data_IF_457480337359
#
_entry.id   IF_457480337359
#
_cell.length_a   1.000
_cell.length_b   1.000
_cell.length_c   1.000
_cell.angle_alpha   90.00
_cell.angle_beta   90.00
_cell.angle_gamma   90.00
#
_symmetry.space_group_name_H-M   'P 1'
#
loop_
_entity.id
_entity.type
_entity.pdbx_description
1 polymer ?
#
# COMPACT_ATOMS: atom_id res chain seq x y z
N UNK A 1 24.96 9.11 11.61
CA UNK A 1 23.72 9.99 12.49
C UNK A 1 22.57 9.14 12.71
N UNK A 2 22.34 8.62 13.62
CA UNK A 2 21.13 7.88 14.06
C UNK A 2 20.04 8.31 13.90
N UNK A 3 19.35 8.72 13.25
CA UNK A 3 17.65 9.12 12.41
C UNK A 3 16.77 8.39 13.42
N UNK A 4 16.43 9.60 14.43
CA UNK A 4 15.42 9.34 15.44
C UNK A 4 14.14 10.10 14.90
N UNK A 5 13.27 9.00 13.68
CA UNK A 5 12.05 9.10 12.86
C UNK A 5 10.96 9.93 13.95
N UNK A 6 10.86 9.59 15.46
CA UNK A 6 9.83 10.13 16.03
C UNK A 6 9.88 11.37 16.59
N UNK A 7 10.93 11.92 16.28
CA UNK A 7 11.66 13.08 17.26
C UNK A 7 12.24 13.82 16.70
N UNK A 8 12.75 13.75 15.47
CA UNK A 8 13.38 14.52 14.14
C UNK A 8 12.22 15.72 13.41
N UNK A 9 12.58 16.66 12.98
CA UNK A 9 11.85 17.34 12.26
C UNK A 9 11.67 16.89 11.00
N UNK A 10 10.38 17.67 10.21
CA UNK A 10 10.26 17.34 8.98
C UNK A 10 11.43 17.61 7.91
N UNK A 11 12.24 18.41 7.85
CA UNK A 11 13.22 19.29 7.28
C UNK A 11 14.47 18.21 7.43
N UNK A 12 14.91 17.89 8.28
CA UNK A 12 15.64 16.86 8.96
C UNK A 12 15.41 15.75 8.10
N UNK A 13 13.96 15.24 8.32
CA UNK A 13 13.72 13.63 7.92
C UNK A 13 13.87 13.70 6.73
N UNK A 14 13.36 14.73 5.85
CA UNK A 14 13.69 15.01 4.08
C UNK A 14 15.28 14.70 3.81
N UNK A 15 15.81 16.17 4.11
CA UNK A 15 17.48 16.09 3.92
C UNK A 15 17.85 14.77 3.98
N UNK A 16 17.48 14.08 4.95
CA UNK A 16 18.16 12.59 5.27
C UNK A 16 18.02 11.98 3.96
N UNK A 17 16.56 11.88 3.40
CA UNK A 17 16.45 10.97 2.63
C UNK A 17 17.10 11.67 1.16
N UNK A 18 16.55 12.36 1.41
CA UNK A 18 17.74 13.23 -0.41
C UNK A 18 19.06 13.13 -0.49
N UNK A 19 19.62 13.48 0.63
CA UNK A 19 21.51 13.41 0.54
C UNK A 19 22.07 11.66 0.64
N UNK A 20 21.08 10.79 0.97
CA UNK A 20 21.52 9.36 0.87
C UNK A 20 20.86 8.94 -0.24
N UNK A 21 19.96 9.60 -0.98
CA UNK A 21 19.39 9.18 -2.73
C UNK A 21 18.88 7.78 -2.42
N UNK A 22 19.85 6.91 -3.32
CA UNK A 22 19.51 5.38 -3.35
C UNK A 22 20.36 4.60 -2.70
N UNK A 23 21.33 5.17 -2.03
CA UNK A 23 22.39 4.54 -0.77
C UNK A 23 21.68 3.54 0.19
N UNK A 24 21.45 2.39 -0.40
CA UNK A 24 21.26 1.35 1.00
C UNK A 24 19.61 1.17 0.76
N UNK A 25 19.31 1.40 -1.32
CA UNK A 25 17.89 1.43 -1.44
C UNK A 25 17.32 -0.30 -1.58
N UNK A 26 16.37 -0.72 -1.08
CA UNK A 26 16.00 -2.33 -0.93
C UNK A 26 15.25 -2.30 -2.33
N UNK A 27 14.63 -1.69 -3.11
CA UNK A 27 13.26 -0.92 -4.22
C UNK A 27 13.49 0.13 -4.56
N UNK A 28 13.94 0.21 -6.19
CA UNK A 28 13.94 1.56 -6.43
C UNK A 28 12.84 1.73 -7.82
N UNK A 29 12.05 2.02 -8.43
CA UNK A 29 11.58 2.23 -9.65
C UNK A 29 12.24 3.98 -10.09
N UNK A 30 12.12 3.95 -11.43
CA UNK A 30 12.61 4.62 -12.36
C UNK A 30 11.64 5.81 -12.18
N UNK A 31 10.59 6.12 -12.27
CA UNK A 31 9.38 7.27 -11.98
C UNK A 31 8.50 6.82 -11.07
N UNK A 32 8.79 5.70 -9.77
CA UNK A 32 8.20 5.46 -8.66
C UNK A 32 8.32 5.92 -7.45
N UNK A 33 8.29 4.91 -6.63
CA UNK A 33 8.68 5.15 -5.33
C UNK A 33 10.43 4.32 -4.95
N UNK A 34 11.25 4.63 -4.21
CA UNK A 34 12.62 4.19 -3.99
C UNK A 34 11.88 4.32 -2.28
N UNK A 35 12.56 2.71 -2.19
CA UNK A 35 12.65 2.51 -0.34
C UNK A 35 14.01 1.82 0.03
N UNK A 36 14.34 3.07 0.84
CA UNK A 36 15.67 3.18 1.71
C UNK A 36 15.24 2.47 2.93
N UNK A 37 16.14 1.57 3.49
CA UNK A 37 17.02 1.53 4.90
C UNK A 37 17.43 2.38 5.63
N UNK A 38 16.33 3.00 6.53
CA UNK A 38 17.49 3.96 7.62
C UNK A 38 17.88 3.39 8.81
N UNK A 39 17.52 2.65 9.33
CA UNK A 39 17.97 1.75 10.58
C UNK A 39 17.71 0.54 10.14
N UNK A 40 17.85 -0.25 11.30
CA UNK A 40 17.90 -1.73 11.37
C UNK A 40 16.70 -2.27 11.30
N UNK A 41 15.72 -1.13 11.87
CA UNK A 41 14.02 -1.66 11.95
C UNK A 41 13.47 -0.59 11.60
N UNK A 42 13.80 0.60 10.65
CA UNK A 42 12.95 1.36 10.07
C UNK A 42 13.07 1.46 8.53
N UNK A 43 12.43 1.27 7.78
CA UNK A 43 12.77 1.83 6.21
C UNK A 43 11.41 3.12 6.20
N UNK A 44 12.25 4.25 5.04
CA UNK A 44 11.11 4.92 4.43
C UNK A 44 10.73 4.91 2.64
N UNK A 45 9.40 4.47 2.31
CA UNK A 45 9.25 4.59 1.21
C UNK A 45 9.11 6.06 0.50
N UNK A 46 9.89 6.97 -0.56
CA UNK A 46 9.68 7.72 -0.60
C UNK A 46 9.50 8.24 -2.37
N UNK A 47 9.06 9.68 -2.40
CA UNK A 47 8.65 9.51 -4.16
C UNK A 47 6.94 10.11 -4.42
N UNK A 48 7.37 10.87 -5.90
CA UNK A 48 5.81 11.75 -6.27
C UNK A 48 4.79 10.69 -5.71
N UNK A 49 4.63 9.23 -5.91
CA UNK A 49 3.65 8.01 -5.96
C UNK A 49 3.31 7.59 -4.21
N UNK A 50 4.01 8.70 -3.37
CA UNK A 50 3.29 7.98 -2.04
C UNK A 50 2.77 8.81 -1.20
N UNK A 51 1.38 8.51 -0.86
CA UNK A 51 0.17 9.30 -0.22
C UNK A 51 0.32 8.68 1.14
N UNK A 52 -0.69 9.86 1.93
CA UNK A 52 -1.29 9.96 2.67
C UNK A 52 -2.27 9.20 2.89
N UNK A 53 -2.84 8.86 1.66
CA UNK A 53 -3.67 8.21 1.49
C UNK A 53 -3.23 6.49 2.09
N UNK A 54 -2.24 6.36 0.99
CA UNK A 54 -1.05 5.22 1.72
C UNK A 54 -0.92 4.80 2.87
N UNK A 55 -0.25 5.97 3.53
CA UNK A 55 0.01 5.73 4.94
C UNK A 55 -1.40 5.62 5.66
N UNK A 56 -2.00 5.99 5.64
CA UNK A 56 -3.34 5.56 6.49
C UNK A 56 -3.70 4.58 6.11
N UNK A 57 -4.21 4.44 4.77
CA UNK A 57 -4.45 2.89 4.72
C UNK A 57 -3.73 1.87 5.27
N UNK A 58 -2.16 1.78 5.27
CA UNK A 58 -1.27 0.83 5.85
C UNK A 58 -1.73 0.97 7.45
N UNK A 59 -1.92 2.08 7.95
CA UNK A 59 -2.03 1.84 9.41
C UNK A 59 -3.32 1.50 10.19
N UNK A 60 -4.15 1.86 9.04
CA UNK A 60 -5.40 0.78 9.00
C UNK A 60 -5.65 -0.89 9.08
N UNK A 61 -4.34 -1.23 7.73
CA UNK A 61 -4.57 -2.71 8.33
C UNK A 61 -3.55 -2.69 9.17
N UNK A 62 -2.74 -2.59 9.62
CA UNK A 62 -1.85 -2.86 10.78
C UNK A 62 -2.73 -2.97 12.21
N UNK A 63 -3.62 -1.71 12.22
CA UNK A 63 -4.03 -2.26 13.57
C UNK A 63 -5.20 -3.17 13.23
N UNK A 64 -5.75 -3.85 12.07
CA UNK A 64 -7.09 -4.55 11.82
C UNK A 64 -6.20 -6.17 11.39
N UNK A 65 -5.51 -5.95 11.20
CA UNK A 65 -4.98 -7.58 10.37
C UNK A 65 -4.44 -8.19 11.95
N UNK A 66 -5.18 -9.82 11.67
CA UNK A 66 -4.04 -10.63 12.58
C UNK A 66 -2.94 -10.80 12.19
N UNK A 67 -1.94 -10.17 13.63
CA UNK A 67 -0.19 -10.54 12.84
C UNK A 67 0.61 -11.78 13.00
N UNK A 68 -0.40 -12.97 13.56
CA UNK A 68 -0.31 -14.32 12.76
C UNK A 68 -0.72 -14.89 11.76
N UNK A 69 -1.81 -14.04 11.34
CA UNK A 69 -1.88 -14.61 9.55
C UNK A 69 -1.11 -13.57 8.69
N UNK A 70 -0.95 -12.21 8.82
CA UNK A 70 -0.35 -11.26 8.20
C UNK A 70 0.17 -10.32 8.92
N UNK A 71 1.54 -9.90 8.66
CA UNK A 71 2.30 -8.67 9.67
C UNK A 71 2.02 -7.61 8.32
N UNK A 72 1.39 -6.44 8.79
CA UNK A 72 1.48 -5.35 8.07
C UNK A 72 2.86 -4.36 8.58
N UNK A 73 3.68 -4.05 7.88
CA UNK A 73 4.84 -2.68 8.87
C UNK A 73 3.64 -1.84 9.29
N UNK A 74 4.20 -1.14 10.58
CA UNK A 74 3.47 0.17 11.24
C UNK A 74 4.08 1.32 10.31
N UNK A 75 3.27 1.94 10.71
CA UNK A 75 3.43 3.49 9.89
C UNK A 75 4.23 4.28 11.18
N UNK A 76 5.58 4.40 11.13
CA UNK A 76 5.93 5.58 12.07
C UNK A 76 5.86 6.93 12.04
N UNK A 77 5.68 7.38 10.64
CA UNK A 77 5.36 8.70 10.19
C UNK A 77 5.10 8.88 9.07
N UNK A 78 4.37 9.75 8.45
CA UNK A 78 4.55 10.47 7.04
C UNK A 78 4.62 11.97 7.06
N UNK A 79 5.46 12.28 6.22
CA UNK A 79 5.57 13.72 5.93
C UNK A 79 5.59 14.22 4.57
N UNK A 80 5.09 15.40 3.76
CA UNK A 80 5.58 15.65 2.77
C UNK A 80 6.04 17.06 2.40
N UNK A 81 6.86 17.07 1.17
CA UNK A 81 7.85 18.01 0.52
C UNK A 81 6.73 19.20 0.00
N UNK A 82 7.72 20.12 -0.02
CA UNK A 82 6.87 21.00 -0.65
C UNK A 82 6.51 21.07 -2.51
N UNK A 83 7.63 20.18 -2.71
CA UNK A 83 7.45 19.77 -4.51
C UNK A 83 5.92 18.46 -4.18
N UNK A 84 5.53 18.45 -3.43
CA UNK A 84 4.56 17.25 -3.08
C UNK A 84 4.95 15.74 -2.95
N UNK A 85 6.52 15.30 -2.74
CA UNK A 85 6.64 14.31 -2.72
C UNK A 85 6.16 13.53 -1.27
N UNK A 86 6.35 12.46 -0.95
CA UNK A 86 5.60 11.83 -0.07
C UNK A 86 6.44 11.47 0.53
N UNK A 87 6.83 10.98 1.82
CA UNK A 87 7.99 10.25 2.55
C UNK A 87 7.01 9.26 3.70
N UNK A 88 6.96 8.11 3.54
CA UNK A 88 6.63 7.08 4.41
C UNK A 88 7.52 6.50 5.23
N UNK A 89 7.61 6.98 6.62
CA UNK A 89 8.59 5.99 7.85
C UNK A 89 7.88 4.80 8.06
N UNK A 90 8.32 4.17 7.91
CA UNK A 90 7.52 2.45 8.51
C UNK A 90 8.27 1.26 8.84
N UNK A 91 7.97 0.30 9.74
CA UNK A 91 8.78 -1.00 10.24
C UNK A 91 9.64 -1.48 8.74
N UNK A 92 10.75 -1.91 9.28
CA UNK A 92 11.61 -2.56 7.97
C UNK A 92 11.39 -4.34 8.16
N UNK A 93 10.43 -4.76 7.28
CA UNK A 93 10.10 -6.30 7.06
C UNK A 93 11.22 -6.63 7.14
N UNK A 94 11.98 -7.43 7.37
CA UNK A 94 13.16 -8.57 7.20
C UNK A 94 13.01 -10.32 6.28
N UNK A 95 13.23 -11.05 5.79
CA UNK A 95 13.24 -11.87 5.31
C UNK A 95 13.19 -12.02 3.40
N UNK A 96 12.83 -12.65 2.93
CA UNK A 96 12.72 -13.09 1.58
C UNK A 96 11.75 -12.46 0.63
N UNK A 97 11.88 -11.61 -0.54
CA UNK A 97 10.70 -11.43 -1.54
C UNK A 97 10.34 -12.89 -2.12
N UNK A 98 8.53 -12.80 -2.05
CA UNK A 98 8.27 -14.02 -2.84
C UNK A 98 8.75 -14.11 -4.36
N UNK A 99 8.90 -12.66 -4.61
CA UNK A 99 9.33 -12.96 -6.21
C UNK A 99 10.59 -13.84 -6.53
N UNK A 100 11.33 -14.29 -5.89
CA UNK A 100 13.33 -14.33 -6.14
C UNK A 100 12.59 -15.81 -5.24
N UNK A 101 11.63 -16.21 -4.91
CA UNK A 101 11.28 -17.82 -4.09
C UNK A 101 10.64 -18.59 -5.13
N UNK A 102 11.41 -20.32 -5.10
CA UNK A 102 10.43 -20.75 -6.05
C UNK A 102 9.08 -21.59 -5.42
N UNK A 103 8.12 -21.36 -6.56
CA UNK A 103 6.70 -21.53 -5.76
C UNK A 103 6.45 -23.23 -6.00
N UNK A 104 7.49 -23.93 -6.86
CA UNK A 104 7.39 -25.53 -7.00
C UNK A 104 7.93 -26.05 -5.94
N UNK A 105 8.94 -25.93 -5.24
CA UNK A 105 9.39 -26.20 -4.11
C UNK A 105 8.68 -25.74 -2.83
N UNK A 106 8.50 -24.53 -2.92
CA UNK A 106 7.36 -23.29 -1.59
C UNK A 106 5.98 -23.73 -1.98
N UNK A 107 5.36 -24.91 -2.13
CA UNK A 107 4.20 -25.00 -2.54
C UNK A 107 2.89 -24.67 -1.44
N UNK A 108 3.38 -24.49 -0.13
CA UNK A 108 2.95 -24.00 1.18
C UNK A 108 2.08 -22.10 1.14
N UNK A 109 2.80 -21.75 0.06
CA UNK A 109 2.62 -20.03 -0.31
C UNK A 109 1.59 -19.85 -0.34
N UNK A 110 0.46 -21.00 -0.84
CA UNK A 110 -0.17 -20.48 -1.81
C UNK A 110 -1.58 -20.31 -0.89
N UNK A 111 -1.31 -21.72 -0.40
CA UNK A 111 -2.67 -21.63 0.88
C UNK A 111 -2.21 -20.60 2.10
N UNK A 112 -1.04 -19.93 2.24
CA UNK A 112 -1.17 -19.06 2.90
C UNK A 112 -1.44 -17.33 2.33
N UNK A 113 -1.09 -17.23 1.08
CA UNK A 113 -1.82 -16.08 0.69
C UNK A 113 -3.33 -16.38 0.60
N UNK A 114 -3.55 -17.72 0.46
CA UNK A 114 -5.00 -17.48 0.02
C UNK A 114 -5.71 -17.25 1.35
N UNK A 115 -5.53 -18.12 2.45
CA UNK A 115 -5.71 -17.54 3.93
C UNK A 115 -5.52 -16.02 4.27
N UNK A 116 -4.71 -14.99 4.02
CA UNK A 116 -4.65 -13.71 3.90
C UNK A 116 -5.25 -12.98 3.00
N UNK A 117 -5.68 -13.52 1.91
CA UNK A 117 -7.12 -12.71 1.41
C UNK A 117 -8.29 -13.22 2.09
N UNK A 118 -8.46 -14.11 2.15
CA UNK A 118 -9.73 -14.80 2.95
C UNK A 118 -9.80 -13.83 4.62
N UNK A 119 -8.75 -13.42 4.85
CA UNK A 119 -8.96 -12.32 6.39
C UNK A 119 -8.55 -10.91 6.28
N UNK A 120 -8.29 -10.85 5.17
CA UNK A 120 -8.61 -8.98 4.79
C UNK A 120 -9.87 -9.01 4.34
N UNK A 121 -10.70 -9.85 3.63
CA UNK A 121 -11.72 -9.94 3.22
C UNK A 121 -13.05 -10.20 4.12
N UNK A 122 -12.73 -10.00 5.26
CA UNK A 122 -13.03 -10.33 7.24
C UNK A 122 -13.14 -8.98 7.44
N UNK A 123 -12.68 -7.78 7.01
CA UNK A 123 -12.00 -6.35 7.63
C UNK A 123 -12.93 -5.31 6.67
N UNK A 124 -14.12 -5.16 7.51
CA UNK A 124 -15.05 -3.96 7.01
C UNK A 124 -14.45 -2.53 7.09
N UNK A 125 -14.92 -1.59 6.65
CA UNK A 125 -14.36 -0.04 6.83
C UNK A 125 -15.24 0.46 6.01
N UNK A 126 -16.00 1.42 6.95
CA UNK A 126 -17.35 2.15 6.69
C UNK A 126 -18.28 1.87 5.36
N UNK A 127 -18.71 2.76 5.16
CA UNK A 127 -19.73 2.61 3.32
C UNK A 127 -19.58 2.93 2.30
N UNK A 128 -18.75 3.67 2.46
CA UNK A 128 -17.80 4.29 1.21
C UNK A 128 -16.50 3.40 0.39
N UNK A 129 -16.97 3.20 -1.02
CA UNK A 129 -15.71 2.54 -1.50
C UNK A 129 -14.22 3.44 -1.60
N UNK A 130 -13.38 2.80 -1.65
CA UNK A 130 -12.17 3.51 -2.37
C UNK A 130 -11.29 4.20 -1.18
N UNK A 131 -10.31 4.27 -1.19
CA UNK A 131 -9.02 4.56 -0.06
C UNK A 131 -9.33 4.98 1.30
N UNK A 132 -9.09 5.04 2.01
CA UNK A 132 -9.01 6.42 3.81
C UNK A 132 -8.30 7.63 3.53
N UNK A 133 -9.42 8.40 2.82
CA UNK A 133 -9.00 9.97 2.66
C UNK A 133 -10.06 10.66 1.86
N UNK A 134 -9.27 11.75 0.91
CA UNK A 134 -10.00 12.64 0.44
C UNK A 134 -10.09 12.25 -1.36
N UNK A 135 -8.83 11.97 -1.37
CA UNK A 135 -8.53 11.18 -2.85
C UNK A 135 -9.19 10.22 -3.34
N UNK A 136 -9.89 9.75 -4.48
CA UNK A 136 -10.08 8.71 -5.58
C UNK A 136 -9.31 7.69 -5.73
N UNK A 137 -9.57 6.83 -5.52
CA UNK A 137 -8.77 4.93 -5.85
C UNK A 137 -8.00 5.49 -6.80
N UNK A 138 -6.69 5.01 -7.27
CA UNK A 138 -5.58 4.47 -7.78
C UNK A 138 -5.26 3.41 -8.58
N UNK A 139 -4.71 3.63 -9.38
CA UNK A 139 -3.45 2.25 -10.15
C UNK A 139 -4.80 1.49 -11.61
N UNK A 140 -4.28 0.35 -11.81
CA UNK A 140 -4.64 0.02 -13.46
C UNK A 140 -5.99 -0.17 -13.25
N UNK A 141 -6.93 -0.32 -12.52
CA UNK A 141 -8.13 -0.90 -12.74
C UNK A 141 -9.23 0.85 -12.91
N UNK A 142 -8.39 1.85 -12.55
CA UNK A 142 -8.79 3.15 -12.38
C UNK A 142 -8.57 4.22 -13.52
N UNK A 143 -7.39 3.52 -14.08
CA UNK A 143 -6.65 4.50 -15.24
C UNK A 143 -5.37 5.46 -14.83
N UNK A 144 -4.80 5.58 -15.67
CA UNK A 144 -3.32 6.23 -15.37
C UNK A 144 -3.57 7.31 -14.08
N UNK A 145 -4.68 8.06 -14.52
CA UNK A 145 -4.73 8.97 -13.56
C UNK A 145 -5.77 9.11 -12.54
N UNK A 146 -5.90 8.01 -12.14
CA UNK A 146 -6.86 7.16 -11.48
C UNK A 146 -8.10 7.71 -11.21
N UNK A 147 -9.29 8.41 -10.08
CA UNK A 147 -10.18 8.90 -9.60
C UNK A 147 -10.01 9.82 -9.29
N UNK A 148 -10.30 11.73 -9.75
CA UNK A 148 -10.29 12.39 -9.13
C UNK A 148 -10.71 12.62 -8.21
N UNK A 149 -12.27 12.02 -7.65
CA UNK A 149 -12.54 12.31 -6.57
C UNK A 149 -13.14 10.94 -5.65
N UNK A 150 -13.09 10.93 -4.66
CA UNK A 150 -13.80 9.99 -3.68
C UNK A 150 -14.85 9.34 -3.87
N UNK A 151 -15.44 7.55 -4.24
CA UNK A 151 -16.87 7.79 -4.26
C UNK A 151 -17.12 8.14 -3.07
N UNK A 152 -18.55 8.25 -3.25
CA UNK A 152 -19.52 8.98 -2.04
C UNK A 152 -20.55 7.33 -1.40
N UNK A 153 -20.73 6.58 -2.37
CA UNK A 153 -21.57 5.37 -2.29
C UNK A 153 -21.01 3.95 -3.19
N UNK A 154 -21.70 2.56 -3.42
CA UNK A 154 -21.97 1.92 -4.47
C UNK A 154 -22.29 1.84 -5.37
N UNK A 155 -23.80 2.81 -5.29
CA UNK A 155 -23.86 2.95 -6.49
C UNK A 155 -23.46 4.26 -7.42
N UNK A 156 -22.62 5.07 -6.44
CA UNK A 156 -21.36 6.03 -7.58
C UNK A 156 -20.27 5.03 -8.20
N UNK A 157 -20.01 4.06 -7.36
CA UNK A 157 -18.90 3.40 -8.11
C UNK A 157 -19.57 2.59 -8.79
N UNK A 158 -20.76 1.60 -8.98
CA UNK A 158 -21.58 1.07 -9.97
C UNK A 158 -21.69 1.60 -11.10
N UNK A 159 -21.72 2.69 -11.33
CA UNK A 159 -22.76 4.04 -12.55
C UNK A 159 -20.94 4.08 -13.15
N UNK A 160 -20.04 4.30 -12.35
CA UNK A 160 -18.39 4.62 -12.79
C UNK A 160 -18.25 3.95 -13.56
N UNK A 161 -17.91 2.14 -12.70
CA UNK A 161 -17.48 1.14 -13.71
C UNK A 161 -18.67 0.54 -15.27
N UNK A 162 -19.83 0.51 -14.46
CA UNK A 162 -20.98 0.44 -15.83
C UNK A 162 -20.95 1.63 -16.92
N UNK A 163 -20.34 3.02 -16.79
CA UNK A 163 -20.16 3.72 -17.67
C UNK A 163 -18.69 3.51 -18.70
N UNK A 164 -17.81 2.37 -18.38
CA UNK A 164 -16.71 2.37 -18.83
C UNK A 164 -16.96 0.67 -19.65
N UNK A 165 -17.82 0.33 -18.92
CA UNK A 165 -18.18 -1.04 -19.40
C UNK A 165 -19.35 -0.99 -20.50
N UNK A 166 -20.01 -0.15 -20.65
CA UNK A 166 -21.25 -0.07 -21.63
C UNK A 166 -20.30 0.19 -23.25
N UNK A 167 -19.06 0.62 -23.03
CA UNK A 167 -18.43 0.21 -24.55
C UNK A 167 -18.21 -0.93 -24.87
N UNK A 168 -18.27 -1.93 -23.73
CA UNK A 168 -18.55 -3.77 -24.15
C UNK A 168 -19.57 -4.11 -24.60
N UNK A 169 -20.87 -3.40 -23.99
CA UNK A 169 -21.81 -4.10 -23.68
C UNK A 169 -22.05 -4.65 -22.51
N UNK A 170 -21.21 -4.34 -21.76
CA UNK A 170 -20.78 -5.30 -20.70
C UNK A 170 -21.86 -4.62 -19.36
N UNK A 171 -21.95 -4.78 -18.07
CA UNK A 171 -22.33 -4.33 -16.76
C UNK A 171 -21.80 -5.39 -15.43
N UNK A 172 -22.48 -4.87 -13.96
CA UNK A 172 -21.64 -5.11 -13.17
C UNK A 172 -23.08 -4.49 -12.20
N UNK A 173 -23.53 -5.42 -11.16
CA UNK A 173 -23.73 -4.86 -9.67
C UNK A 173 -23.06 -5.49 -8.83
N UNK A 174 -22.42 -3.84 -8.20
CA UNK A 174 -21.76 -4.91 -6.99
C UNK A 174 -22.43 -4.40 -5.48
N UNK A 175 -23.89 -4.14 -5.77
CA UNK A 175 -24.22 -3.44 -4.15
C UNK A 175 -24.53 -4.95 -3.36
N UNK A 176 -24.71 -5.91 -3.94
CA UNK A 176 -24.58 -7.59 -2.58
C UNK A 176 -23.60 -7.56 -2.28
N UNK A 177 -22.30 -6.76 -2.68
CA UNK A 177 -20.95 -7.33 -1.90
C UNK A 177 -20.69 -6.18 -0.81
N UNK A 178 -20.39 -6.68 0.17
CA UNK A 178 -19.85 -5.94 1.30
C UNK A 178 -18.51 -4.99 0.89
N UNK A 179 -18.31 -4.20 1.32
CA UNK A 179 -17.34 -3.42 1.30
C UNK A 179 -15.70 -3.95 2.17
N UNK A 180 -14.83 -4.26 2.00
CA UNK A 180 -13.68 -4.88 2.63
C UNK A 180 -12.65 -4.64 2.34
N UNK A 181 -11.16 -4.79 3.28
CA UNK A 181 -10.03 -3.72 2.90
C UNK A 181 -9.30 -4.83 2.19
N UNK A 182 -8.77 -4.46 1.26
CA UNK A 182 -8.36 -5.08 0.06
C UNK A 182 -6.74 -4.27 -0.61
N UNK A 183 -5.99 -5.05 -0.49
CA UNK A 183 -4.47 -4.91 -1.11
C UNK A 183 -4.51 -3.97 -2.30
N UNK A 184 -5.40 -4.51 -3.77
CA UNK A 184 -5.33 -4.02 -4.41
C UNK A 184 -4.18 -4.16 -5.31
N UNK A 185 -2.95 -4.37 -4.94
CA UNK A 185 -1.47 -4.45 -5.50
C UNK A 185 -1.14 -5.65 -5.01
N UNK A 186 -1.64 -6.53 -4.65
CA UNK A 186 -1.19 -8.61 -4.12
C UNK A 186 -0.56 -8.94 -5.60
N UNK A 187 0.41 -8.96 -5.30
CA UNK A 187 1.49 -9.49 -6.11
C UNK A 187 2.97 -10.08 -5.36
N UNK A 188 4.17 -11.04 -5.65
CA UNK A 188 4.87 -11.58 -5.34
C UNK A 188 6.10 -10.36 -5.22
N UNK A 189 6.15 -9.43 -6.05
CA UNK A 189 7.27 -7.97 -5.41
C UNK A 189 6.79 -7.29 -4.33
N UNK A 190 5.65 -7.34 -3.35
CA UNK A 190 4.51 -6.54 -2.40
C UNK A 190 4.88 -7.77 -1.46
N UNK A 191 5.15 -9.10 -1.40
CA UNK A 191 5.30 -9.68 -0.47
C UNK A 191 6.37 -10.33 0.25
N UNK A 192 7.09 -10.49 1.48
CA UNK A 192 7.72 -11.23 1.80
C UNK A 192 7.79 -12.22 3.20
N UNK A 193 8.42 -13.44 2.58
CA UNK A 193 8.47 -14.65 3.42
C UNK A 193 9.18 -14.06 4.89
N UNK A 194 8.76 -13.84 6.05
CA UNK A 194 9.26 -13.67 7.36
C UNK A 194 10.14 -14.55 7.59
N UNK A 195 11.31 -14.50 8.05
CA UNK A 195 12.26 -15.50 9.23
C UNK A 195 11.35 -15.47 9.76
N UNK A 196 11.23 -17.18 10.08
CA UNK A 196 9.49 -17.67 10.91
C UNK A 196 11.07 -16.97 12.48
#
# INVERSE_FOLDING_TARGET
MDLHVTTANKEELIQFCVQRGKENAVFADIIGAIVVKVTPTIAVKWGYSVTAAEAAMQEFAYKNTNPDIVRVPRVHRFVQDELGRGFLFMDYVPGQKLLDLDLTVHTAIISRITNIIAHLGQIEHGRKPGPIGEKGPQGYLWGDDGVDKPFVSVAHLNRYLNRRLSYRNDSIDLSPYPLVLCHMDLVRRNMILGED
#
